data_IF_085476977349
#
_entry.id   IF_085476977349
#
_cell.length_a   1.000
_cell.length_b   1.000
_cell.length_c   1.000
_cell.angle_alpha   90.00
_cell.angle_beta   90.00
_cell.angle_gamma   90.00
#
_symmetry.space_group_name_H-M   'P 1'
#
loop_
_entity.id
_entity.type
_entity.pdbx_description
1 polymer ?
#
# COMPACT_ATOMS: atom_id res chain seq x y z
N UNK A 1 -20.26 -16.80 -15.00
CA UNK A 1 -18.81 -16.26 -15.55
C UNK A 1 -17.88 -16.43 -14.42
N UNK A 2 -16.77 -16.67 -14.75
CA UNK A 2 -15.72 -16.45 -13.40
C UNK A 2 -15.85 -15.05 -13.40
N UNK A 3 -15.91 -14.42 -12.25
CA UNK A 3 -15.53 -13.05 -11.53
C UNK A 3 -14.09 -12.75 -11.40
N UNK A 4 -13.71 -12.86 -12.23
CA UNK A 4 -11.78 -12.43 -12.14
C UNK A 4 -11.18 -11.01 -12.20
N UNK A 5 -10.57 -11.11 -10.91
CA UNK A 5 -10.30 -9.25 -10.87
C UNK A 5 -8.72 -9.30 -11.23
N UNK A 6 -8.33 -8.90 -11.58
CA UNK A 6 -6.45 -8.77 -12.63
C UNK A 6 -5.57 -7.60 -12.05
N UNK A 7 -4.58 -7.59 -11.35
CA UNK A 7 -3.94 -6.87 -10.68
C UNK A 7 -2.64 -6.69 -11.45
N UNK A 8 -2.39 -5.80 -11.92
CA UNK A 8 -1.03 -5.77 -12.84
C UNK A 8 -0.09 -4.94 -11.22
N UNK A 9 1.08 -5.48 -10.78
CA UNK A 9 2.18 -5.48 -10.31
C UNK A 9 3.10 -4.49 -10.99
N UNK A 10 2.89 -3.30 -10.67
CA UNK A 10 4.71 -2.49 -11.32
C UNK A 10 5.42 -2.20 -10.71
N UNK A 11 6.36 -3.65 -11.19
CA UNK A 11 7.53 -3.88 -10.08
C UNK A 11 8.49 -2.60 -10.96
N UNK A 12 9.41 -1.57 -10.64
CA UNK A 12 9.77 -0.59 -11.43
C UNK A 12 11.42 -0.04 -10.45
N UNK A 13 11.95 -0.08 -11.46
CA UNK A 13 13.04 0.82 -10.83
C UNK A 13 13.03 2.42 -10.25
N UNK A 14 12.75 2.92 -9.47
CA UNK A 14 12.66 4.49 -8.93
C UNK A 14 13.83 5.09 -9.86
N UNK A 15 13.43 6.34 -10.01
CA UNK A 15 13.76 7.84 -10.26
C UNK A 15 13.70 8.88 -9.41
N UNK A 16 14.56 9.68 -9.29
CA UNK A 16 13.98 11.03 -8.24
C UNK A 16 13.30 11.85 -9.38
N UNK A 17 12.98 11.74 -10.61
CA UNK A 17 12.71 12.97 -11.42
C UNK A 17 11.52 12.55 -12.01
N UNK A 18 10.22 13.58 -11.24
CA UNK A 18 8.74 13.08 -11.62
C UNK A 18 8.83 12.80 -13.15
N UNK A 19 9.09 14.07 -13.98
CA UNK A 19 9.24 13.27 -15.60
C UNK A 19 9.20 11.49 -15.74
N UNK A 20 10.82 11.59 -15.66
CA UNK A 20 11.06 10.16 -16.00
C UNK A 20 10.03 9.48 -15.75
N UNK A 21 9.70 9.54 -14.02
CA UNK A 21 8.41 8.63 -13.24
C UNK A 21 7.43 9.02 -14.02
N UNK A 22 7.17 9.76 -14.78
CA UNK A 22 5.90 9.70 -15.12
C UNK A 22 5.91 9.07 -16.61
N UNK A 23 6.61 8.73 -17.94
CA UNK A 23 7.25 8.73 -18.92
C UNK A 23 7.23 6.85 -18.75
N UNK A 24 8.05 6.68 -17.46
CA UNK A 24 8.11 5.11 -17.20
C UNK A 24 6.76 4.19 -16.93
N UNK A 25 6.10 5.04 -15.81
CA UNK A 25 4.76 5.00 -15.20
C UNK A 25 3.65 4.52 -16.91
N UNK A 26 3.56 5.73 -17.46
CA UNK A 26 2.87 5.51 -18.24
C UNK A 26 2.72 4.49 -19.74
N UNK A 27 4.09 4.00 -19.82
CA UNK A 27 4.74 2.76 -20.82
C UNK A 27 4.21 1.56 -19.61
N UNK A 28 4.27 1.44 -18.29
CA UNK A 28 3.65 0.22 -17.48
C UNK A 28 2.76 0.17 -17.57
N UNK A 29 1.97 1.15 -17.09
CA UNK A 29 0.36 1.07 -17.18
C UNK A 29 -0.33 0.74 -18.71
N UNK A 30 0.16 1.13 -20.06
CA UNK A 30 -0.10 0.66 -21.61
C UNK A 30 0.05 -1.05 -21.49
N UNK A 31 1.29 -1.28 -20.87
CA UNK A 31 1.82 -2.83 -20.95
C UNK A 31 0.94 -3.61 -20.36
N UNK A 32 0.64 -3.30 -18.91
CA UNK A 32 -0.42 -3.69 -18.03
C UNK A 32 -1.76 -3.88 -18.38
N UNK A 33 -2.17 -2.59 -19.12
CA UNK A 33 -3.81 -3.13 -19.91
C UNK A 33 -3.45 -3.95 -21.27
N UNK A 34 -2.73 -4.27 -21.82
CA UNK A 34 -2.31 -5.19 -22.70
C UNK A 34 -2.23 -6.35 -22.55
N UNK A 35 -1.96 -6.90 -21.22
CA UNK A 35 -1.51 -7.80 -20.10
C UNK A 35 -3.24 -8.14 -19.78
N UNK A 36 -3.85 -7.48 -20.21
CA UNK A 36 -5.47 -7.59 -19.42
C UNK A 36 -5.77 -7.48 -18.51
N UNK A 37 -5.35 -6.77 -17.63
CA UNK A 37 -5.09 -5.65 -15.87
C UNK A 37 -6.39 -5.16 -16.23
N UNK A 38 -7.40 -5.34 -14.90
CA UNK A 38 -8.39 -4.48 -14.74
C UNK A 38 -7.99 -3.23 -13.53
N UNK A 39 -6.77 -3.43 -12.91
CA UNK A 39 -6.08 -2.07 -12.69
C UNK A 39 -4.46 -2.25 -12.54
N UNK A 40 -3.57 -1.11 -12.61
CA UNK A 40 -2.40 -1.11 -12.48
C UNK A 40 -1.70 -0.35 -11.04
N UNK A 41 -1.15 -0.68 -10.44
CA UNK A 41 -0.68 -0.86 -8.99
C UNK A 41 0.89 -0.35 -9.22
N UNK A 42 1.23 0.81 -8.57
CA UNK A 42 2.66 1.24 -8.39
C UNK A 42 3.45 0.91 -6.73
N UNK A 43 4.57 1.42 -6.99
CA UNK A 43 5.36 1.48 -5.59
C UNK A 43 5.07 2.44 -4.81
N UNK A 44 5.03 2.36 -3.51
CA UNK A 44 5.31 3.82 -2.72
C UNK A 44 5.90 5.12 -3.21
N UNK A 45 5.17 5.72 -2.94
CA UNK A 45 5.91 7.50 -3.33
C UNK A 45 6.21 7.71 -4.77
N UNK A 46 5.64 6.75 -5.56
CA UNK A 46 5.89 7.08 -7.34
C UNK A 46 6.73 8.07 -7.89
N UNK A 47 5.93 9.15 -7.40
CA UNK A 47 6.24 10.39 -7.59
C UNK A 47 7.82 10.92 -8.10
N UNK A 48 8.04 10.84 -6.62
CA UNK A 48 9.48 11.39 -6.71
C UNK A 48 10.66 10.28 -5.73
N UNK A 49 9.97 8.41 -5.84
CA UNK A 49 10.66 7.54 -5.86
C UNK A 49 10.88 7.79 -4.19
N UNK A 50 10.89 6.70 -3.14
CA UNK A 50 11.32 6.50 -2.52
C UNK A 50 12.60 7.31 -2.06
N UNK A 51 12.77 8.10 -1.57
CA UNK A 51 13.88 9.36 -1.17
C UNK A 51 14.44 8.91 0.17
N UNK A 52 15.69 8.42 0.63
CA UNK A 52 16.44 8.32 1.68
C UNK A 52 17.02 9.43 1.91
N UNK A 53 16.44 10.35 2.86
CA UNK A 53 17.73 11.83 3.60
C UNK A 53 18.96 11.43 4.35
N UNK A 54 18.77 10.47 4.67
CA UNK A 54 19.93 10.19 5.87
C UNK A 54 19.95 8.52 6.07
N UNK A 55 20.99 8.07 6.13
CA UNK A 55 21.18 6.84 6.46
C UNK A 55 21.56 6.44 8.21
N UNK A 56 20.60 5.28 8.60
CA UNK A 56 20.66 4.67 9.23
C UNK A 56 19.35 5.18 10.43
N UNK A 57 19.56 5.26 11.83
CA UNK A 57 17.99 5.76 12.45
C UNK A 57 18.18 7.50 12.49
N UNK A 58 16.86 7.73 12.81
CA UNK A 58 16.94 9.84 13.18
C UNK A 58 17.44 9.91 14.57
N UNK A 59 17.60 8.85 15.72
CA UNK A 59 17.88 9.16 16.58
C UNK A 59 19.76 9.31 17.11
N UNK A 60 20.50 8.83 15.81
CA UNK A 60 21.69 8.63 15.65
C UNK A 60 22.04 10.11 14.62
N UNK A 61 21.56 10.79 14.05
CA UNK A 61 21.67 11.70 13.06
C UNK A 61 22.04 13.18 14.47
N UNK A 62 23.09 13.47 14.58
CA UNK A 62 23.25 15.05 15.21
C UNK A 62 22.87 15.88 14.49
N UNK A 63 23.26 16.04 12.76
CA UNK A 63 23.09 16.72 12.19
C UNK A 63 22.03 16.48 11.02
N UNK A 64 20.80 17.04 10.53
CA UNK A 64 20.29 16.56 9.65
C UNK A 64 20.38 17.74 8.79
N UNK A 65 20.91 17.63 7.67
CA UNK A 65 20.77 18.88 6.79
C UNK A 65 18.91 19.18 6.02
N UNK A 66 18.60 20.21 7.38
CA UNK A 66 17.52 20.56 6.96
C UNK A 66 17.06 21.36 5.85
N UNK A 67 17.88 21.52 5.11
CA UNK A 67 18.04 22.50 3.85
C UNK A 67 17.48 21.13 2.85
N UNK A 68 18.33 19.98 2.70
CA UNK A 68 17.70 18.81 2.52
C UNK A 68 16.53 18.40 1.91
N UNK A 69 16.04 18.29 3.58
CA UNK A 69 14.63 17.53 4.01
C UNK A 69 13.84 18.80 3.54
N UNK A 70 13.85 19.98 3.79
CA UNK A 70 13.22 21.27 2.91
C UNK A 70 12.68 20.96 1.40
N UNK A 71 13.76 21.00 0.52
CA UNK A 71 13.85 20.47 -0.40
C UNK A 71 13.46 19.44 -1.19
N UNK A 72 13.41 17.95 -0.50
CA UNK A 72 12.34 17.21 -0.14
C UNK A 72 11.12 17.36 -0.24
N UNK A 73 10.60 17.92 0.73
CA UNK A 73 9.12 18.25 0.92
C UNK A 73 8.52 19.24 0.01
N UNK A 74 9.51 20.11 -0.35
CA UNK A 74 8.77 21.05 -1.86
C UNK A 74 8.63 19.77 -3.28
N UNK A 75 8.82 18.93 -3.35
CA UNK A 75 8.84 17.79 -4.22
C UNK A 75 6.94 17.35 -4.11
N UNK A 76 6.63 17.67 -2.78
CA UNK A 76 5.45 17.47 -2.38
C UNK A 76 4.40 18.01 -3.51
N UNK A 77 3.18 17.40 -4.09
CA UNK A 77 2.22 17.61 -5.67
C UNK A 77 0.77 17.68 -4.78
N UNK A 78 0.43 18.48 -5.18
CA UNK A 78 -1.39 18.73 -5.33
C UNK A 78 -2.35 17.69 -6.38
N UNK A 79 -3.76 17.73 -5.97
CA UNK A 79 -4.24 16.89 -7.10
C UNK A 79 -4.27 17.60 -8.30
N UNK A 80 -3.61 18.76 -8.25
CA UNK A 80 -3.75 20.09 -10.26
C UNK A 80 -2.84 19.55 -10.79
N UNK A 81 -1.80 19.01 -10.53
CA UNK A 81 -0.33 18.37 -10.33
C UNK A 81 -0.50 18.09 -11.73
N UNK A 82 0.44 18.04 -12.85
CA UNK A 82 0.45 17.29 -14.25
C UNK A 82 0.52 15.87 -13.86
N UNK A 83 1.47 15.32 -12.70
CA UNK A 83 1.25 13.80 -12.52
C UNK A 83 -0.26 13.14 -12.07
N UNK A 84 -0.96 13.80 -11.64
CA UNK A 84 -2.35 13.16 -11.33
C UNK A 84 -2.98 13.99 -12.45
N UNK A 85 -3.00 15.01 -13.07
CA UNK A 85 -3.79 15.01 -14.39
C UNK A 85 -3.04 13.87 -15.48
N UNK A 86 -1.75 13.63 -15.39
CA UNK A 86 -1.77 12.83 -16.65
C UNK A 86 -2.44 11.18 -16.32
N UNK A 87 -2.23 10.80 -14.67
CA UNK A 87 -2.72 9.07 -14.66
C UNK A 87 -4.30 8.81 -14.46
N UNK A 88 -5.15 10.53 -14.00
CA UNK A 88 -6.43 10.67 -14.44
C UNK A 88 -6.89 10.41 -16.20
N UNK A 89 -6.30 11.37 -17.11
CA UNK A 89 -6.07 10.93 -18.28
C UNK A 89 -5.76 9.16 -18.45
N UNK A 90 -4.94 9.07 -18.34
CA UNK A 90 -4.28 7.61 -18.41
C UNK A 90 -5.52 6.78 -18.42
N UNK A 91 -6.04 6.91 -17.30
CA UNK A 91 -7.10 5.37 -16.52
C UNK A 91 -8.08 5.86 -17.51
N UNK A 92 -8.73 7.00 -18.19
CA UNK A 92 -10.02 7.13 -19.31
C UNK A 92 -9.23 6.66 -20.40
N UNK A 93 -8.17 6.77 -20.87
CA UNK A 93 -7.72 6.18 -22.32
C UNK A 93 -7.45 4.82 -21.80
N UNK A 94 -6.86 4.19 -21.28
CA UNK A 94 -6.80 3.06 -21.03
C UNK A 94 -8.47 2.21 -20.40
N UNK A 95 -9.10 2.83 -20.26
CA UNK A 95 -10.14 2.19 -19.27
C UNK A 95 -10.06 0.84 -18.32
N UNK A 96 -8.83 1.82 -17.79
CA UNK A 96 -8.46 0.39 -16.61
C UNK A 96 -7.87 1.44 -15.86
N UNK A 97 -8.44 1.14 -14.29
CA UNK A 97 -7.96 1.08 -13.03
C UNK A 97 -6.68 1.78 -12.27
N UNK A 98 -6.06 2.79 -12.04
CA UNK A 98 -4.95 3.01 -12.21
C UNK A 98 -4.69 3.11 -10.21
N UNK A 99 -3.59 2.81 -9.58
CA UNK A 99 -3.45 3.01 -8.41
C UNK A 99 -1.85 4.21 -8.45
N UNK A 100 -1.86 4.92 -8.41
CA UNK A 100 -1.00 5.85 -8.20
C UNK A 100 -0.08 6.19 -6.72
N UNK A 101 0.74 6.61 -6.55
CA UNK A 101 1.70 6.84 -5.50
C UNK A 101 2.39 8.17 -5.38
N UNK A 102 2.68 9.10 -4.71
CA UNK A 102 2.71 10.04 -4.43
C UNK A 102 3.51 11.10 -3.29
N UNK A 103 4.45 11.71 -2.84
CA UNK A 103 4.42 12.40 -1.71
C UNK A 103 3.27 13.54 -1.79
N UNK A 104 2.13 13.71 -0.71
CA UNK A 104 0.77 14.85 -1.45
C UNK A 104 1.42 16.34 -0.57
N UNK A 105 0.93 16.92 -1.13
CA UNK A 105 1.36 18.37 -0.61
C UNK A 105 -0.19 18.66 0.38
N UNK A 106 0.63 19.11 1.58
CA UNK A 106 -0.60 19.51 2.56
C UNK A 106 -0.40 20.73 3.41
N UNK A 107 -1.28 21.20 3.93
CA UNK A 107 -1.66 22.76 4.43
C UNK A 107 -0.62 22.64 5.34
N UNK A 108 -0.41 21.57 6.33
CA UNK A 108 0.53 21.94 7.66
C UNK A 108 1.95 22.45 7.08
N UNK A 109 2.43 22.21 6.09
CA UNK A 109 3.42 22.25 5.65
C UNK A 109 4.58 20.88 5.53
N UNK A 110 3.60 19.72 6.32
CA UNK A 110 4.34 18.58 6.10
C UNK A 110 3.35 17.70 5.52
N UNK A 111 4.32 16.89 4.17
CA UNK A 111 3.67 16.59 3.24
C UNK A 111 3.16 14.94 3.84
N UNK A 112 2.42 14.16 3.07
CA UNK A 112 1.30 12.85 3.55
C UNK A 112 2.44 11.78 2.25
N UNK A 113 2.66 10.51 2.46
CA UNK A 113 2.71 9.39 1.86
C UNK A 113 1.28 8.91 1.61
N UNK A 114 1.00 9.50 0.08
CA UNK A 114 -0.50 8.59 -0.40
C UNK A 114 -0.16 8.01 -1.25
N UNK A 115 -1.77 6.82 -1.83
CA UNK A 115 -2.07 6.07 -2.64
C UNK A 115 -3.48 6.78 -2.79
N UNK A 116 -3.32 6.62 -4.36
CA UNK A 116 -4.68 7.49 -4.97
C UNK A 116 -5.31 6.66 -5.93
N UNK A 117 -6.38 5.58 -5.34
CA UNK A 117 -7.12 4.56 -6.92
C UNK A 117 -7.61 5.68 -7.97
N UNK A 118 -7.68 5.38 -9.39
CA UNK A 118 -8.19 6.24 -9.81
C UNK A 118 -8.87 5.33 -10.73
N UNK A 119 -10.45 5.02 -11.07
CA UNK A 119 -11.32 4.21 -11.48
C UNK A 119 -11.36 4.28 -13.40
N UNK A 120 -11.77 3.33 -13.80
CA UNK A 120 -11.39 3.60 -15.52
C UNK A 120 -12.10 4.68 -15.97
N UNK A 121 -12.89 5.12 -15.24
CA UNK A 121 -13.15 6.30 -15.54
C UNK A 121 -12.96 8.35 -15.38
N UNK A 122 -11.70 8.08 -14.76
CA UNK A 122 -10.93 8.79 -14.51
C UNK A 122 -11.35 9.85 -13.04
N UNK A 123 -12.42 8.96 -12.32
CA UNK A 123 -12.54 9.40 -10.98
C UNK A 123 -11.64 8.74 -9.95
N UNK A 124 -11.07 9.88 -8.57
CA UNK A 124 -10.56 9.68 -7.54
C UNK A 124 -11.27 8.76 -6.51
N UNK A 125 -11.76 7.49 -6.79
CA UNK A 125 -12.61 6.63 -5.69
C UNK A 125 -12.09 6.90 -4.19
N UNK A 126 -10.80 6.42 -4.29
CA UNK A 126 -9.70 6.60 -2.70
C UNK A 126 -8.43 7.24 -2.67
N UNK A 127 -8.24 8.01 -1.49
CA UNK A 127 -7.24 8.49 -1.60
C UNK A 127 -6.97 8.25 -0.28
N UNK A 128 -5.83 7.65 0.12
CA UNK A 128 -5.63 7.31 1.65
C UNK A 128 -4.14 7.68 1.45
N UNK A 129 -3.98 8.10 2.87
CA UNK A 129 -2.45 8.21 3.34
C UNK A 129 -2.07 7.58 4.59
N UNK A 130 -1.06 6.94 4.08
CA UNK A 130 -0.16 6.25 5.31
C UNK A 130 -0.72 6.73 6.80
N UNK A 131 -1.00 5.70 7.39
CA UNK A 131 -1.36 5.98 8.85
C UNK A 131 0.14 5.53 9.80
N UNK A 132 0.42 4.33 9.55
CA UNK A 132 1.74 4.54 10.10
C UNK A 132 3.44 4.90 9.24
N UNK A 133 3.52 5.87 9.64
CA UNK A 133 4.47 6.65 9.29
C UNK A 133 5.79 5.98 9.80
N UNK A 134 7.27 6.00 9.03
CA UNK A 134 8.89 5.60 9.66
C UNK A 134 9.02 6.72 10.06
N UNK A 135 8.62 6.71 11.29
CA UNK A 135 8.99 8.43 12.21
C UNK A 135 10.74 8.08 12.56
N UNK A 136 10.68 7.23 12.44
CA UNK A 136 12.66 7.12 12.81
C UNK A 136 13.34 7.17 11.52
N UNK A 137 13.19 6.80 10.12
CA UNK A 137 13.48 7.54 9.13
C UNK A 137 13.14 8.92 8.57
N UNK A 138 13.36 9.14 7.08
CA UNK A 138 12.69 9.92 6.06
C UNK A 138 11.47 10.62 6.75
N UNK A 139 10.02 9.51 6.77
CA UNK A 139 8.99 10.07 7.29
C UNK A 139 8.75 10.41 8.42
N UNK A 140 9.39 10.58 9.56
CA UNK A 140 9.62 11.52 10.34
C UNK A 140 9.47 13.21 9.84
N UNK A 141 9.38 13.23 8.56
CA UNK A 141 8.99 14.88 7.92
C UNK A 141 8.16 14.63 7.22
N UNK A 142 7.16 13.75 7.25
CA UNK A 142 5.52 13.88 7.13
C UNK A 142 4.77 13.36 7.96
N UNK A 143 3.57 13.87 7.38
CA UNK A 143 2.32 13.90 8.32
C UNK A 143 1.43 12.58 8.11
N UNK A 144 1.36 11.90 9.30
CA UNK A 144 0.80 10.80 9.12
C UNK A 144 -0.84 10.48 8.65
N UNK A 145 -1.05 9.87 7.85
CA UNK A 145 -3.06 9.77 8.09
C UNK A 145 -3.77 9.00 9.14
N UNK A 146 -5.14 9.60 9.19
CA UNK A 146 -5.52 9.28 10.44
C UNK A 146 -6.45 8.43 10.55
N UNK A 147 -7.22 7.67 9.32
CA UNK A 147 -7.97 6.49 8.98
C UNK A 147 -7.38 5.57 7.35
N UNK A 148 -8.02 4.50 8.15
CA UNK A 148 -7.95 3.03 7.14
C UNK A 148 -9.40 3.39 6.05
N UNK A 149 -9.04 3.41 4.65
CA UNK A 149 -10.05 3.65 3.65
C UNK A 149 -10.56 2.36 2.60
N UNK A 150 -11.57 2.17 2.35
CA UNK A 150 -12.04 1.56 1.46
C UNK A 150 -12.69 2.12 0.47
N UNK A 151 -13.19 1.69 -0.83
CA UNK A 151 -13.61 1.85 -2.36
C UNK A 151 -14.28 1.03 -3.16
N UNK A 152 -15.10 0.63 -3.75
CA UNK A 152 -15.70 -0.01 -4.87
C UNK A 152 -15.47 0.54 -5.98
N UNK A 153 -14.87 -0.06 -6.65
CA UNK A 153 -14.06 -0.07 -7.85
C UNK A 153 -15.00 -0.70 -9.00
N UNK A 154 -15.84 0.22 -9.97
CA UNK A 154 -16.04 -1.10 -10.94
C UNK A 154 -15.06 -0.77 -12.24
N UNK A 155 -14.85 -2.73 -12.20
CA UNK A 155 -14.07 -2.78 -13.52
C UNK A 155 -14.35 -3.52 -14.95
N UNK A 156 -15.76 -3.68 -15.00
CA UNK A 156 -16.66 -3.34 -16.16
C UNK A 156 -17.07 -4.61 -16.37
N UNK A 157 -16.34 -5.82 -15.72
CA UNK A 157 -16.89 -7.34 -15.91
C UNK A 157 -17.73 -7.06 -14.27
N UNK A 158 -17.48 -6.46 -13.38
CA UNK A 158 -17.83 -6.90 -11.69
C UNK A 158 -17.37 -5.46 -10.87
N UNK A 159 -17.39 -5.86 -10.07
CA UNK A 159 -17.35 -4.76 -8.94
C UNK A 159 -16.49 -5.38 -7.44
N UNK A 160 -15.66 -4.35 -6.98
CA UNK A 160 -14.38 -5.09 -5.94
C UNK A 160 -14.47 -4.21 -4.79
N UNK A 161 -14.64 -4.73 -3.26
CA UNK A 161 -14.19 -3.54 -2.72
C UNK A 161 -12.65 -3.59 -2.18
N UNK A 162 -11.58 -2.62 -2.36
CA UNK A 162 -10.32 -2.43 -2.76
C UNK A 162 -10.30 -1.57 -0.76
N UNK A 163 -9.08 -1.87 -0.01
CA UNK A 163 -8.46 -1.60 0.72
C UNK A 163 -7.36 -1.10 0.15
N UNK A 164 -6.66 0.18 1.20
CA UNK A 164 -4.82 0.15 1.02
C UNK A 164 -4.35 0.45 1.89
N UNK A 165 -2.85 -0.24 2.16
CA UNK A 165 -2.37 0.11 2.81
C UNK A 165 -0.99 0.56 2.55
N UNK A 166 0.24 1.13 3.14
CA UNK A 166 1.20 1.44 2.42
C UNK A 166 2.80 1.15 3.22
N UNK A 167 3.30 0.28 3.13
CA UNK A 167 4.49 -0.48 3.31
C UNK A 167 4.70 -0.47 4.56
N UNK A 168 4.84 0.03 5.32
CA UNK A 168 5.14 -0.40 6.68
C UNK A 168 3.97 -0.32 7.69
N UNK A 169 2.41 0.25 6.98
CA UNK A 169 1.45 -0.69 7.71
C UNK A 169 0.75 -1.60 7.78
N UNK A 170 1.70 -2.74 6.97
CA UNK A 170 1.47 -4.18 6.89
C UNK A 170 2.09 -4.68 8.02
N UNK A 171 2.92 -4.15 9.07
CA UNK A 171 3.41 -4.71 10.54
C UNK A 171 2.71 -4.89 11.26
N UNK A 172 1.46 -3.98 11.19
CA UNK A 172 0.34 -4.01 12.35
C UNK A 172 -0.47 -4.44 11.58
N UNK A 173 -1.24 -5.76 12.95
CA UNK A 173 -2.35 -6.57 12.13
C UNK A 173 -3.47 -5.80 12.14
N UNK A 174 -3.94 -4.67 13.02
CA UNK A 174 -5.23 -3.71 12.90
C UNK A 174 -5.24 -3.26 11.22
N UNK A 175 -3.92 -2.73 10.80
CA UNK A 175 -4.15 -2.27 9.21
C UNK A 175 -5.10 -3.22 8.76
N UNK A 176 -5.52 -4.16 8.33
CA UNK A 176 -5.49 -5.17 7.62
C UNK A 176 -6.98 -5.46 8.16
N UNK A 177 -6.84 -5.83 9.42
CA UNK A 177 -8.23 -6.14 10.20
C UNK A 177 -9.76 -5.07 10.10
N UNK A 178 -8.82 -3.26 10.32
CA UNK A 178 -9.62 -2.64 9.84
C UNK A 178 -10.49 -3.05 8.51
N UNK A 179 -9.36 -2.91 7.89
CA UNK A 179 -10.03 -2.95 5.88
C UNK A 179 -10.69 -4.19 5.91
N UNK A 180 -10.85 -5.08 6.49
CA UNK A 180 -11.63 -6.24 6.30
C UNK A 180 -12.86 -5.82 6.87
N UNK A 181 -13.17 -5.14 7.99
CA UNK A 181 -14.40 -4.72 8.74
C UNK A 181 -14.83 -3.56 7.95
N UNK A 182 -14.26 -2.89 7.34
CA UNK A 182 -14.65 -1.86 6.37
C UNK A 182 -15.20 -2.76 4.75
N UNK A 183 -15.39 -3.92 4.86
CA UNK A 183 -15.76 -4.40 3.57
C UNK A 183 -14.70 -4.72 2.28
N UNK A 184 -13.32 -4.50 2.80
CA UNK A 184 -12.10 -5.09 1.67
C UNK A 184 -12.21 -6.48 1.32
N UNK A 185 -12.35 -6.56 -0.56
CA UNK A 185 -12.43 -8.18 -0.60
C UNK A 185 -10.55 -8.12 -0.98
N UNK A 186 -10.34 -7.06 -1.60
CA UNK A 186 -8.40 -7.15 -1.91
C UNK A 186 -7.94 -5.73 -0.92
N UNK A 187 -6.56 -5.91 -0.55
CA UNK A 187 -6.00 -4.88 -0.50
C UNK A 187 -5.14 -4.94 -0.97
N UNK A 188 -4.18 -3.42 -1.75
CA UNK A 188 -3.15 -3.40 -2.18
C UNK A 188 -2.47 -2.41 -1.36
N UNK A 189 -0.87 -2.91 -1.28
CA UNK A 189 0.32 -2.22 -0.84
C UNK A 189 1.47 -1.66 -1.39
N UNK A 190 1.21 -0.74 -2.18
CA UNK A 190 2.28 -0.21 -2.02
C UNK A 190 4.01 -0.07 -0.95
N UNK A 191 4.92 -0.23 -1.63
CA UNK A 191 6.39 -0.83 -0.93
C UNK A 191 6.96 -0.05 -0.92
N UNK A 192 8.22 0.25 -0.47
CA UNK A 192 9.50 0.87 -0.65
C UNK A 192 10.36 0.46 0.15
N UNK A 193 10.53 -1.25 -0.07
CA UNK A 193 11.74 -1.58 1.84
C UNK A 193 12.07 -3.44 0.76
N UNK A 194 13.65 -3.56 1.73
CA UNK A 194 13.98 -5.41 1.58
C UNK A 194 12.51 -6.32 1.67
N UNK A 195 12.29 -6.78 0.91
CA UNK A 195 11.23 -8.15 1.23
C UNK A 195 11.68 -9.06 1.32
N UNK A 196 11.83 -9.50 2.35
CA UNK A 196 12.36 -10.52 3.89
C UNK A 196 11.24 -11.52 3.28
N UNK A 197 11.47 -12.73 3.71
CA UNK A 197 10.86 -13.92 3.75
C UNK A 197 10.04 -14.33 5.06
N UNK A 198 10.56 -13.45 6.19
CA UNK A 198 9.30 -12.90 6.69
C UNK A 198 8.02 -12.31 7.04
N UNK A 199 8.84 -10.89 5.85
CA UNK A 199 7.60 -9.92 5.57
C UNK A 199 6.90 -10.52 4.17
N UNK A 200 7.38 -11.55 3.75
CA UNK A 200 6.11 -12.31 2.44
C UNK A 200 5.25 -13.25 3.16
N UNK A 201 5.61 -14.10 4.34
CA UNK A 201 4.84 -14.95 5.60
C UNK A 201 4.07 -14.29 6.09
N UNK A 202 4.65 -12.72 6.72
CA UNK A 202 3.36 -11.68 6.99
C UNK A 202 2.43 -11.44 5.97
N UNK A 203 2.73 -11.12 5.19
CA UNK A 203 1.23 -11.24 4.02
C UNK A 203 0.58 -12.08 4.31
N UNK A 204 1.42 -13.00 3.66
CA UNK A 204 0.36 -14.26 3.64
C UNK A 204 -0.47 -14.94 4.62
N UNK A 205 0.20 -14.26 5.49
CA UNK A 205 -0.98 -14.09 7.35
C UNK A 205 -2.01 -13.19 7.35
N UNK A 206 -2.10 -12.00 6.58
CA UNK A 206 -2.61 -10.84 6.69
C UNK A 206 -3.61 -11.07 5.73
N UNK A 207 -3.28 -12.32 4.79
CA UNK A 207 -4.92 -12.76 3.53
C UNK A 207 -5.50 -13.86 4.20
N UNK A 208 -4.50 -14.89 4.80
CA UNK A 208 -5.68 -15.96 5.39
C UNK A 208 -6.33 -15.67 6.83
N UNK A 209 -5.28 -14.84 7.69
CA UNK A 209 -6.24 -13.92 8.86
C UNK A 209 -7.91 -13.40 8.80
N UNK A 210 -7.34 -12.04 7.48
CA UNK A 210 -8.51 -11.61 7.45
C UNK A 210 -9.76 -11.61 5.90
N UNK A 211 -9.15 -12.81 5.38
CA UNK A 211 -10.56 -13.85 4.35
C UNK A 211 -10.72 -12.72 2.84
N UNK A 212 -8.89 -11.95 2.59
CA UNK A 212 -9.05 -10.91 1.60
C UNK A 212 -7.94 -11.37 0.76
N UNK A 213 -7.62 -10.76 -0.51
CA UNK A 213 -6.78 -10.55 -1.03
C UNK A 213 -5.13 -10.09 -0.72
N UNK A 214 -4.43 -9.79 -0.95
CA UNK A 214 -3.17 -8.99 -0.79
C UNK A 214 -2.44 -9.33 -1.95
N UNK A 215 -1.84 -7.63 -2.43
CA UNK A 215 -1.48 -7.41 -3.73
C UNK A 215 -0.34 -5.91 -3.31
N UNK A 216 1.17 -6.75 -2.81
CA UNK A 216 2.46 -5.67 -2.86
C UNK A 216 3.08 -5.64 -3.99
N UNK A 217 3.14 -4.31 -3.60
CA UNK A 217 3.84 -4.07 -5.04
C UNK A 217 5.28 -2.99 -4.45
N UNK A 218 6.51 -3.43 -5.21
CA UNK A 218 7.92 -2.81 -4.50
C UNK A 218 8.57 -2.80 -5.77
N UNK A 219 9.73 -1.89 -5.81
CA UNK A 219 10.60 -1.14 -6.29
C UNK A 219 11.92 -2.75 -6.46
N UNK A 220 12.23 -2.28 -8.28
CA UNK A 220 13.25 -3.37 -8.41
C UNK A 220 14.49 -3.47 -7.88
N UNK A 221 14.96 -2.02 -7.45
CA UNK A 221 16.59 -1.87 -7.11
C UNK A 221 16.21 -1.94 -5.27
N UNK A 222 15.05 -2.00 -4.79
CA UNK A 222 15.25 -2.77 -3.62
C UNK A 222 14.80 -3.96 -3.48
N UNK A 223 15.35 -5.14 -3.98
CA UNK A 223 15.23 -6.13 -4.75
C UNK A 223 14.34 -7.01 -4.34
N UNK A 224 12.93 -6.27 -5.43
CA UNK A 224 11.95 -6.50 -6.10
C UNK A 224 11.11 -7.21 -4.63
N UNK A 225 10.55 -8.11 -5.52
CA UNK A 225 9.56 -9.34 -4.74
C UNK A 225 8.42 -8.72 -4.31
N UNK A 226 7.87 -8.15 -5.16
CA UNK A 226 6.07 -7.79 -5.54
C UNK A 226 5.49 -9.42 -5.72
N UNK A 227 4.38 -9.49 -4.38
CA UNK A 227 4.07 -10.54 -4.09
C UNK A 227 2.24 -10.33 -3.87
N UNK A 228 1.74 -11.21 -4.24
CA UNK A 228 0.38 -11.21 -4.03
C UNK A 228 -0.11 -13.00 -3.76
N UNK A 229 -1.29 -12.63 -2.34
CA UNK A 229 -1.79 -13.70 -1.73
C UNK A 229 -3.22 -14.04 -2.22
N UNK A 230 -3.90 -15.17 -1.78
CA UNK A 230 -5.17 -15.37 -1.81
C UNK A 230 -5.38 -15.56 -0.58
N UNK A 231 -6.04 -15.62 0.69
CA UNK A 231 -7.18 -15.88 1.24
C UNK A 231 -7.23 -17.56 1.11
N UNK A 232 -7.84 -18.05 0.18
CA UNK A 232 -8.03 -19.58 0.58
C UNK A 232 -6.74 -20.48 0.41
N UNK A 233 -7.24 -21.08 1.61
CA UNK A 233 -6.11 -22.03 1.96
C UNK A 233 -7.20 -23.48 2.13
N UNK A 234 -8.08 -23.96 1.63
CA UNK A 234 -8.79 -25.01 2.01
C UNK A 234 -9.62 -24.67 0.55
N UNK A 235 -9.82 -25.88 -0.35
CA UNK A 235 -11.20 -25.86 -1.39
C UNK A 235 -12.34 -26.32 -0.26
N UNK A 236 -13.27 -26.37 -1.39
CA UNK A 236 -14.96 -26.75 -1.05
C UNK A 236 -14.84 -28.06 -0.21
N UNK A 237 -13.99 -28.89 -0.73
CA UNK A 237 -13.66 -30.52 -0.07
C UNK A 237 -12.81 -30.40 1.39
N UNK A 238 -12.04 -28.97 1.64
CA UNK A 238 -11.38 -29.12 2.59
C UNK A 238 -9.71 -29.26 2.34
N UNK A 239 -9.43 -29.53 1.24
CA UNK A 239 -8.44 -29.94 0.45
C UNK A 239 -7.13 -28.76 0.88
N UNK A 240 -6.46 -29.15 1.11
CA UNK A 240 -5.05 -27.99 1.34
C UNK A 240 -4.98 -26.92 -0.10
N UNK A 241 -5.05 -25.79 -0.66
CA UNK A 241 -4.59 -24.76 -1.33
C UNK A 241 -3.40 -24.03 -0.87
N UNK A 242 -2.85 -24.06 -2.40
CA UNK A 242 -1.65 -23.04 -2.01
C UNK A 242 -2.09 -21.40 -2.28
N UNK A 243 -2.03 -20.44 -1.13
CA UNK A 243 -2.50 -19.01 -0.96
C UNK A 243 -1.87 -17.97 -1.56
N UNK A 244 -0.17 -18.75 -2.01
CA UNK A 244 0.58 -17.96 -2.71
C UNK A 244 -0.07 -17.91 -4.42
N UNK A 245 -0.20 -16.43 -4.85
CA UNK A 245 -0.57 -16.56 -6.16
C UNK A 245 0.78 -16.27 -7.01
N UNK A 246 1.40 -15.85 -6.62
CA UNK A 246 2.78 -15.34 -7.23
C UNK A 246 3.96 -14.04 -6.31
N UNK A 247 5.22 -14.36 -6.53
CA UNK A 247 6.34 -14.01 -5.70
C UNK A 247 6.97 -13.54 -6.92
N UNK A 248 7.28 -12.35 -7.57
CA UNK A 248 8.12 -12.11 -8.30
C UNK A 248 9.84 -11.81 -8.15
N UNK A 249 10.61 -12.42 -8.88
CA UNK A 249 12.07 -11.91 -8.71
C UNK A 249 12.27 -10.74 -8.42
N UNK A 250 13.64 -10.46 -8.33
CA UNK A 250 14.48 -8.80 -8.06
C UNK A 250 14.31 -8.50 -9.50
N UNK A 251 14.20 -8.56 -10.47
CA UNK A 251 14.14 -7.51 -12.18
C UNK A 251 12.51 -7.23 -12.03
N UNK A 252 13.22 -5.95 -12.68
CA UNK A 252 11.99 -4.60 -13.62
C UNK A 252 11.01 -5.43 -14.50
N UNK A 253 9.94 -5.62 -13.85
CA UNK A 253 8.73 -6.14 -14.88
C UNK A 253 7.54 -5.96 -14.49
N UNK A 254 6.44 -6.75 -15.14
CA UNK A 254 4.56 -6.22 -14.77
C UNK A 254 4.81 -8.30 -14.78
N UNK A 255 3.78 -8.38 -13.34
CA UNK A 255 3.17 -9.19 -13.38
C UNK A 255 1.77 -9.34 -12.79
N UNK A 256 1.05 -9.95 -13.19
CA UNK A 256 -0.80 -10.06 -12.92
C UNK A 256 -0.99 -11.03 -11.97
N UNK A 257 -1.45 -10.40 -11.09
CA UNK A 257 -2.39 -11.16 -10.22
C UNK A 257 -3.71 -11.18 -10.47
N UNK A 258 -4.13 -12.81 -10.49
CA UNK A 258 -5.63 -13.12 -10.66
C UNK A 258 -6.29 -13.58 -9.69
N UNK A 259 -7.33 -12.81 -9.16
CA UNK A 259 -8.14 -13.06 -8.15
C UNK A 259 -9.72 -13.68 -8.50
N UNK A 260 -10.20 -14.27 -7.84
CA UNK A 260 -11.69 -15.38 -8.18
C UNK A 260 -12.29 -14.71 -7.35
N UNK A 261 -13.44 -13.52 -7.42
CA UNK A 261 -13.83 -13.12 -6.80
C UNK A 261 -14.83 -13.60 -6.00
N UNK A 262 -15.30 -14.66 -7.04
CA UNK A 262 -16.95 -15.32 -6.55
C UNK A 262 -16.23 -16.59 -5.43
N UNK A 263 -14.91 -17.23 -6.07
CA UNK A 263 -14.56 -17.81 -4.90
C UNK A 263 -14.13 -17.45 -3.14
N UNK A 264 -13.76 -15.85 -3.50
CA UNK A 264 -13.24 -15.88 -2.04
C UNK A 264 -14.44 -15.07 -1.50
N UNK A 265 -15.25 -15.06 -1.78
CA UNK A 265 -16.79 -14.16 -1.42
C UNK A 265 -17.14 -15.86 -0.99
N UNK A 266 -17.43 -16.84 -1.52
CA UNK A 266 -17.93 -17.98 -1.38
C UNK A 266 -17.20 -18.46 0.09
N UNK A 267 -15.66 -18.70 0.22
CA UNK A 267 -14.58 -19.03 0.58
C UNK A 267 -15.37 -18.29 2.29
N UNK A 268 -15.46 -16.97 2.50
CA UNK A 268 -15.63 -15.74 3.66
C UNK A 268 -17.02 -16.15 4.00
N UNK A 269 -18.13 -16.75 3.16
CA UNK A 269 -19.50 -17.28 3.83
C UNK A 269 -19.18 -18.66 4.72
N UNK A 270 -18.19 -19.55 4.03
CA UNK A 270 -18.00 -21.04 4.82
C UNK A 270 -16.93 -20.74 6.20
N UNK A 271 -16.30 -19.89 6.01
CA UNK A 271 -15.39 -20.20 6.80
C UNK A 271 -15.46 -19.46 8.41
N UNK A 272 -14.79 -19.38 9.77
CA UNK A 272 -15.14 -19.50 10.42
C UNK A 272 -14.36 -18.53 11.03
N UNK A 273 -13.42 -17.96 11.04
CA UNK A 273 -12.52 -17.20 11.40
C UNK A 273 -12.29 -16.12 10.99
N UNK A 274 -13.44 -15.09 10.60
CA UNK A 274 -13.86 -14.00 9.74
C UNK A 274 -14.68 -13.18 10.94
N UNK A 275 -15.15 -12.12 10.67
CA UNK A 275 -16.13 -11.12 11.23
C UNK A 275 -16.88 -11.47 12.88
N UNK A 276 -17.96 -13.15 11.91
CA UNK A 276 -19.07 -13.86 12.93
C UNK A 276 -18.30 -13.55 13.99
N UNK A 277 -17.33 -14.26 14.41
CA UNK A 277 -17.25 -14.70 16.24
C UNK A 277 -15.94 -13.59 16.93
N UNK A 278 -15.64 -12.54 16.43
CA UNK A 278 -14.86 -11.40 16.33
C UNK A 278 -15.80 -11.69 18.38
N UNK A 279 -14.65 -10.90 18.95
CA UNK A 279 -15.56 -10.63 20.55
C UNK A 279 -14.96 -9.07 20.56
N UNK A 280 -15.52 -8.09 19.94
CA UNK A 280 -15.36 -6.77 20.26
C UNK A 280 -15.13 -6.08 21.70
N UNK A 281 -15.92 -6.51 22.67
CA UNK A 281 -15.79 -6.46 23.85
C UNK A 281 -14.58 -6.62 25.08
N UNK A 282 -14.10 -7.95 24.16
CA UNK A 282 -12.57 -7.81 24.54
C UNK A 282 -11.58 -7.35 24.35
N UNK A 283 -11.41 -6.10 23.36
CA UNK A 283 -10.44 -5.65 22.54
C UNK A 283 -10.48 -4.38 22.82
N UNK A 284 -10.45 -3.85 24.37
CA UNK A 284 -10.33 -2.34 24.53
C UNK A 284 -9.01 -1.76 24.88
N UNK A 285 -8.34 -2.98 25.30
CA UNK A 285 -7.14 -2.89 25.00
C UNK A 285 -6.02 -2.13 24.08
N UNK A 286 -6.79 -2.18 22.90
CA UNK A 286 -6.12 -2.31 21.58
C UNK A 286 -6.31 -0.76 21.39
N UNK A 287 -7.35 -0.34 22.01
CA UNK A 287 -7.47 1.60 21.96
C UNK A 287 -6.95 2.14 23.13
N UNK A 288 -6.05 1.89 23.87
CA UNK A 288 -5.24 2.16 24.89
C UNK A 288 -3.99 3.18 24.25
N UNK A 289 -3.84 4.43 24.45
CA UNK A 289 -2.55 5.14 24.55
C UNK A 289 -1.31 4.56 25.51
N UNK A 290 -1.54 3.76 25.97
CA UNK A 290 -0.24 3.42 27.23
C UNK A 290 0.59 2.52 26.52
N UNK A 291 1.68 2.85 26.32
CA UNK A 291 2.73 2.22 26.05
C UNK A 291 3.53 1.84 26.90
N UNK A 292 3.84 0.01 27.13
CA UNK A 292 4.82 -0.72 28.20
C UNK A 292 6.03 0.35 28.16
N UNK A 293 6.68 0.42 29.33
CA UNK A 293 8.06 0.82 29.57
C UNK A 293 9.38 -0.36 28.61
N UNK A 294 9.06 -1.71 28.50
CA UNK A 294 9.85 -2.12 27.48
C UNK A 294 9.85 -1.58 25.54
N UNK A 295 8.51 -1.29 25.64
CA UNK A 295 8.88 -0.53 24.37
C UNK A 295 8.94 0.83 24.10
N UNK A 296 8.94 1.49 25.02
CA UNK A 296 9.54 3.14 25.10
C UNK A 296 10.68 3.42 24.69
N UNK A 297 11.69 2.37 24.73
CA UNK A 297 12.74 2.70 24.07
C UNK A 297 13.38 3.90 24.01
N UNK A 298 14.99 4.13 23.96
CA UNK A 298 15.86 5.32 23.53
C UNK A 298 14.76 6.06 22.81
N UNK A 299 14.07 5.69 21.57
CA UNK A 299 13.75 6.26 20.78
C UNK A 299 12.48 6.91 21.42
N UNK A 300 11.30 7.36 22.17
CA UNK A 300 10.67 7.73 22.63
C UNK A 300 10.41 9.12 23.45
N UNK A 301 12.20 8.83 24.22
CA UNK A 301 12.70 9.64 25.22
C UNK A 301 13.57 10.78 24.35
N UNK A 302 13.79 10.69 23.01
CA UNK A 302 14.28 11.74 22.08
C UNK A 302 13.53 12.29 21.73
N UNK A 303 11.87 12.06 21.45
CA UNK A 303 10.97 12.49 20.79
C UNK A 303 9.87 13.56 21.45
N UNK A 304 9.95 12.92 23.12
CA UNK A 304 9.63 13.79 24.35
C UNK A 304 9.78 15.19 24.56
N UNK A 305 11.92 14.94 24.33
CA UNK A 305 12.42 15.72 24.77
C UNK A 305 12.80 16.73 23.86
N UNK A 306 12.60 16.63 22.35
CA UNK A 306 12.31 17.45 21.37
C UNK A 306 11.02 17.98 20.96
N UNK A 307 10.10 17.14 21.16
CA UNK A 307 8.24 18.28 21.39
C UNK A 307 8.33 19.80 22.34
N UNK A 308 9.00 18.71 23.19
CA UNK A 308 9.27 20.09 24.82
C UNK A 308 10.17 21.23 24.29
N UNK A 309 11.25 21.47 23.68
CA UNK A 309 12.37 22.27 22.45
C UNK A 309 11.81 23.09 21.81
N UNK A 310 10.40 22.54 20.87
CA UNK A 310 10.13 23.34 19.99
C UNK A 310 8.92 24.16 20.22
#
# INVERSE_FOLDING_TARGET
MKDIFKVAMLQMERSSDINNNIKKGIKFCKNAKLMGADIAVFPEMWSNGYEILFRGLLKNQKDIDMNKVKRWQDKAIDDSSEYITTFINLAKQLEMAIAITYLEKNDTGKPKNTVMIIDRKGNAILKYSKVHTVDFKTEFFTEPGTEFKTAILDYGEGKVNLGAMICYDREFPESARILMIKGAEIIIVPNACLMTDIRLEQLKVRAYENMLGIVTVNYSNLKGRSSAYSPIVRDANRDGCNSEIIVMNEAEGISIAEFNLSQIREYRRREFHGDTYRKPYAYKELLSNEVQEIFKGIFLKFMVERIIEM
#
